data_IF_765110806510
#
_entry.id   IF_765110806510
#
_cell.length_a   1.000
_cell.length_b   1.000
_cell.length_c   1.000
_cell.angle_alpha   90.00
_cell.angle_beta   90.00
_cell.angle_gamma   90.00
#
_symmetry.space_group_name_H-M   'P 1'
#
loop_
_entity.id
_entity.type
_entity.pdbx_description
1 polymer ?
#
# COMPACT_ATOMS: atom_id res chain seq x y z
N UNK A 1 -62.69 -14.15 -7.62
CA UNK A 1 -61.35 -14.25 -7.16
C UNK A 1 -60.41 -13.09 -7.56
N UNK A 2 -60.12 -12.20 -6.92
CA UNK A 2 -58.98 -11.27 -7.53
C UNK A 2 -57.92 -11.25 -6.35
N UNK A 3 -56.68 -11.75 -7.13
CA UNK A 3 -55.40 -12.29 -6.72
C UNK A 3 -54.97 -11.12 -6.78
N UNK A 4 -54.34 -10.45 -5.19
CA UNK A 4 -53.39 -9.43 -4.45
C UNK A 4 -51.90 -9.97 -5.23
N UNK A 5 -51.67 -8.66 -5.88
CA UNK A 5 -50.18 -8.93 -6.77
C UNK A 5 -49.81 -8.55 -5.33
N UNK A 6 -48.53 -9.44 -4.55
CA UNK A 6 -48.07 -9.20 -3.59
C UNK A 6 -46.43 -8.68 -3.84
N UNK A 7 -46.44 -7.17 -3.47
CA UNK A 7 -45.64 -6.30 -4.03
C UNK A 7 -44.52 -6.80 -2.82
N UNK A 8 -43.67 -7.89 -3.14
CA UNK A 8 -42.35 -8.19 -2.58
C UNK A 8 -41.63 -7.03 -1.79
N UNK A 9 -41.19 -6.82 -0.70
CA UNK A 9 -40.24 -5.66 -0.39
C UNK A 9 -39.26 -5.78 -0.76
N UNK A 10 -38.42 -4.73 -1.15
CA UNK A 10 -36.99 -4.94 -1.53
C UNK A 10 -35.83 -5.10 -0.51
N UNK A 11 -35.32 -6.55 -0.97
CA UNK A 11 -34.74 -7.11 0.45
C UNK A 11 -33.91 -6.35 0.91
N UNK A 12 -33.82 -6.45 2.53
CA UNK A 12 -33.04 -5.97 3.26
C UNK A 12 -31.53 -5.48 3.21
N UNK A 13 -31.12 -6.37 2.40
CA UNK A 13 -29.55 -6.56 1.58
C UNK A 13 -29.58 -5.03 0.82
N UNK A 14 -30.49 -5.05 0.04
CA UNK A 14 -30.30 -3.58 -0.90
C UNK A 14 -29.89 -2.21 -0.13
N UNK A 15 -31.23 -2.25 0.38
CA UNK A 15 -30.98 -0.83 1.28
C UNK A 15 -29.99 -0.89 2.27
N UNK A 16 -28.74 -1.65 2.98
CA UNK A 16 -27.78 -1.52 3.77
C UNK A 16 -26.47 -0.90 2.94
N UNK A 17 -26.86 -1.99 1.86
CA UNK A 17 -26.01 -1.01 0.56
C UNK A 17 -25.65 0.67 0.27
N UNK A 18 -26.94 0.70 -0.01
CA UNK A 18 -27.40 1.78 -0.28
C UNK A 18 -27.17 3.13 1.19
N UNK A 19 -27.89 2.40 2.16
CA UNK A 19 -27.41 3.07 3.39
C UNK A 19 -25.80 3.22 3.69
N UNK A 20 -24.80 2.65 3.32
CA UNK A 20 -23.40 2.63 3.11
C UNK A 20 -22.85 3.73 2.30
N UNK A 21 -23.46 3.36 0.92
CA UNK A 21 -22.90 4.75 -0.30
C UNK A 21 -23.36 5.93 0.22
N UNK A 22 -24.66 6.33 0.90
CA UNK A 22 -24.95 7.61 1.80
C UNK A 22 -24.07 8.14 2.72
N UNK A 23 -23.11 6.97 3.34
CA UNK A 23 -22.32 7.37 4.46
C UNK A 23 -20.72 7.77 3.86
N UNK A 24 -20.33 7.93 3.17
CA UNK A 24 -19.55 8.63 2.43
C UNK A 24 -19.34 10.02 2.02
N UNK A 25 -18.24 10.44 3.43
CA UNK A 25 -18.28 11.78 3.62
C UNK A 25 -17.81 12.68 2.32
N UNK A 26 -17.75 13.90 1.74
CA UNK A 26 -16.97 14.42 0.96
C UNK A 26 -15.69 14.29 1.05
N UNK A 27 -15.40 14.43 2.24
CA UNK A 27 -13.78 14.31 2.97
C UNK A 27 -13.56 13.15 2.54
N UNK A 28 -14.26 11.43 2.14
CA UNK A 28 -13.86 10.37 1.58
C UNK A 28 -12.83 10.59 0.22
N UNK A 29 -14.09 11.50 -0.45
CA UNK A 29 -13.78 11.28 -2.09
C UNK A 29 -12.62 12.87 -2.06
N UNK A 30 -12.50 13.50 -1.13
CA UNK A 30 -11.44 14.31 -1.18
C UNK A 30 -9.97 13.31 -0.77
N UNK A 31 -10.15 12.68 0.04
CA UNK A 31 -8.95 11.65 0.09
C UNK A 31 -8.46 11.19 -0.77
N UNK A 32 -9.53 9.91 -1.45
CA UNK A 32 -9.05 9.08 -2.64
C UNK A 32 -8.80 10.13 -3.91
N UNK A 33 -9.64 11.51 -4.00
CA UNK A 33 -8.82 12.52 -5.36
C UNK A 33 -7.36 13.08 -4.65
N UNK A 34 -7.06 13.37 -3.46
CA UNK A 34 -5.40 13.37 -3.30
C UNK A 34 -4.71 12.58 -3.45
N UNK A 35 -4.56 10.97 -2.88
CA UNK A 35 -4.14 10.03 -3.12
C UNK A 35 -3.74 9.69 -4.71
N UNK A 36 -4.89 10.05 -5.50
CA UNK A 36 -4.76 9.55 -6.97
C UNK A 36 -3.85 10.88 -7.44
N UNK A 37 -4.51 11.98 -7.02
CA UNK A 37 -3.49 13.12 -7.75
C UNK A 37 -1.93 13.02 -7.04
N UNK A 38 -2.14 12.84 -5.89
CA UNK A 38 -0.35 12.62 -5.24
C UNK A 38 0.69 11.73 -6.32
N UNK A 39 -0.14 10.44 -6.25
CA UNK A 39 0.50 9.40 -6.84
C UNK A 39 1.05 9.61 -8.11
N UNK A 40 0.05 10.14 -8.99
CA UNK A 40 -0.02 10.84 -10.92
C UNK A 40 1.11 11.90 -10.36
N UNK A 41 1.24 12.29 -10.14
CA UNK A 41 2.01 13.54 -9.81
C UNK A 41 3.48 13.26 -9.59
N UNK A 42 3.58 12.27 -8.64
CA UNK A 42 4.81 11.85 -8.00
C UNK A 42 5.41 10.99 -9.78
N UNK A 43 4.37 10.01 -10.04
CA UNK A 43 4.68 8.92 -10.76
C UNK A 43 5.02 10.01 -12.38
N UNK A 44 4.33 10.82 -12.69
CA UNK A 44 5.19 11.84 -13.61
C UNK A 44 6.78 12.54 -13.61
N UNK A 45 6.41 13.16 -12.61
CA UNK A 45 8.21 13.07 -11.69
C UNK A 45 8.97 12.08 -11.89
N UNK A 46 8.49 11.19 -11.26
CA UNK A 46 9.63 10.37 -11.55
C UNK A 46 9.81 9.84 -12.79
N UNK A 47 9.10 9.20 -13.87
CA UNK A 47 8.99 9.09 -15.11
C UNK A 47 10.18 10.20 -16.00
N UNK A 48 9.74 11.40 -15.45
CA UNK A 48 10.36 12.64 -16.43
C UNK A 48 12.11 12.46 -15.80
N UNK A 49 12.09 12.39 -14.33
CA UNK A 49 13.85 12.09 -13.83
C UNK A 49 13.72 10.59 -14.88
N UNK A 50 13.51 9.64 -14.96
CA UNK A 50 13.87 8.19 -15.64
C UNK A 50 14.12 8.66 -17.32
N UNK A 51 13.45 9.13 -17.87
CA UNK A 51 13.63 9.18 -19.19
C UNK A 51 14.88 10.48 -19.22
N UNK A 52 14.57 11.20 -18.52
CA UNK A 52 16.42 12.38 -18.36
C UNK A 52 17.11 12.11 -17.87
N UNK A 53 17.37 10.31 -17.56
CA UNK A 53 18.48 9.37 -17.12
C UNK A 53 19.32 9.97 -15.83
N UNK A 54 18.19 10.43 -15.20
CA UNK A 54 18.42 11.10 -13.75
C UNK A 54 18.19 9.51 -12.65
N UNK A 55 18.09 8.15 -13.42
CA UNK A 55 17.73 7.08 -12.14
C UNK A 55 19.05 6.47 -12.58
N UNK A 56 19.39 5.42 -10.88
CA UNK A 56 20.58 5.03 -11.10
C UNK A 56 20.32 2.96 -11.68
N UNK A 57 20.94 3.07 -12.84
CA UNK A 57 20.33 1.79 -13.13
C UNK A 57 21.14 0.51 -12.31
N UNK A 58 22.17 0.93 -11.26
CA UNK A 58 22.09 -0.19 -9.97
C UNK A 58 20.96 -0.34 -9.26
N UNK A 59 19.91 0.57 -9.10
CA UNK A 59 18.74 0.58 -8.25
C UNK A 59 17.59 -0.05 -9.14
N UNK A 60 16.99 0.62 -10.44
CA UNK A 60 16.25 0.66 -11.11
C UNK A 60 16.48 -0.78 -11.86
N UNK A 61 17.53 -0.81 -12.25
CA UNK A 61 18.00 -2.09 -13.29
C UNK A 61 17.96 -3.13 -12.77
N UNK A 62 18.23 -3.43 -11.79
CA UNK A 62 18.20 -4.27 -10.88
C UNK A 62 16.49 -5.25 -10.23
N UNK A 63 15.98 -4.25 -10.32
CA UNK A 63 14.36 -4.46 -10.06
C UNK A 63 13.81 -5.11 -11.33
N UNK A 64 14.41 -4.37 -12.35
CA UNK A 64 13.53 -4.51 -13.67
C UNK A 64 14.03 -5.83 -14.24
N UNK A 65 15.18 -6.07 -14.15
CA UNK A 65 15.44 -7.17 -14.75
C UNK A 65 15.21 -8.41 -14.10
N UNK A 66 14.94 -8.49 -12.66
CA UNK A 66 14.66 -9.96 -11.77
C UNK A 66 13.32 -9.94 -11.84
N UNK A 67 12.94 -8.67 -11.69
CA UNK A 67 11.15 -9.09 -11.92
C UNK A 67 10.70 -9.46 -13.47
N UNK A 68 11.48 -9.01 -14.56
CA UNK A 68 11.25 -9.76 -15.92
C UNK A 68 11.86 -11.04 -15.90
N UNK A 69 12.63 -11.73 -15.06
CA UNK A 69 13.16 -12.95 -15.44
C UNK A 69 11.42 -13.78 -14.47
N UNK A 70 11.54 -13.32 -13.71
CA UNK A 70 10.33 -13.54 -12.53
C UNK A 70 9.47 -13.81 -13.56
N UNK A 71 9.13 -13.07 -14.12
CA UNK A 71 8.00 -13.01 -15.04
C UNK A 71 7.86 -13.82 -16.50
N UNK A 72 8.98 -14.27 -16.12
CA UNK A 72 8.83 -15.43 -17.56
C UNK A 72 9.66 -17.21 -16.61
N UNK A 73 9.15 -16.72 -15.20
CA UNK A 73 9.55 -18.35 -14.51
C UNK A 73 10.49 -18.89 -14.83
N UNK A 74 11.87 -17.80 -15.00
CA UNK A 74 13.30 -17.81 -14.45
C UNK A 74 13.80 -17.49 -13.43
N UNK A 75 14.97 -17.88 -13.17
CA UNK A 75 15.59 -17.55 -12.03
C UNK A 75 15.89 -16.23 -12.22
N UNK A 76 15.67 -15.40 -11.05
CA UNK A 76 16.34 -14.25 -11.45
C UNK A 76 17.67 -13.50 -11.16
N UNK A 77 18.47 -13.88 -12.06
CA UNK A 77 20.01 -13.41 -11.80
C UNK A 77 20.08 -13.01 -12.07
N UNK A 78 20.53 -11.35 -11.60
CA UNK A 78 20.71 -9.93 -12.20
C UNK A 78 22.40 -9.90 -12.49
N UNK A 79 22.29 -9.48 -13.57
CA UNK A 79 23.74 -9.25 -14.12
C UNK A 79 24.83 -7.86 -13.77
N UNK A 80 23.98 -6.85 -13.25
CA UNK A 80 24.31 -5.83 -12.85
C UNK A 80 24.69 -6.31 -11.11
N UNK A 81 24.21 -7.40 -10.29
CA UNK A 81 24.36 -7.40 -9.23
C UNK A 81 25.04 -8.90 -9.11
N UNK A 82 25.61 -9.78 -10.31
CA UNK A 82 25.76 -10.82 -10.21
C UNK A 82 25.86 -12.15 -9.26
N UNK A 83 24.27 -11.35 -9.02
CA UNK A 83 23.55 -12.67 -8.00
C UNK A 83 22.14 -13.09 -8.29
N UNK A 84 21.78 -13.77 -7.35
CA UNK A 84 20.57 -13.87 -7.73
C UNK A 84 19.78 -12.73 -6.90
N UNK A 85 18.54 -11.96 -7.47
CA UNK A 85 18.10 -11.15 -6.22
C UNK A 85 17.55 -11.30 -5.38
N UNK A 86 16.79 -12.51 -4.96
CA UNK A 86 16.50 -12.99 -3.89
C UNK A 86 17.16 -13.50 -3.34
N UNK A 87 18.65 -13.78 -3.31
CA UNK A 87 19.81 -14.29 -2.46
C UNK A 87 20.44 -13.01 -1.85
N UNK A 88 20.32 -11.38 -2.51
CA UNK A 88 20.49 -10.26 -1.91
C UNK A 88 19.47 -9.89 -0.20
N UNK A 89 18.58 -9.94 -1.05
CA UNK A 89 17.48 -9.69 0.11
C UNK A 89 16.12 -10.38 0.14
N UNK A 90 15.89 -11.30 0.65
CA UNK A 90 14.45 -11.77 1.09
C UNK A 90 13.26 -11.17 0.35
N UNK A 91 13.23 -10.38 -0.07
CA UNK A 91 12.19 -9.83 -1.15
C UNK A 91 10.76 -10.35 -2.21
N UNK A 92 10.36 -11.10 -1.24
CA UNK A 92 9.21 -12.29 -1.81
C UNK A 92 8.48 -11.31 -2.24
N UNK A 93 8.04 -10.25 -1.79
CA UNK A 93 6.78 -9.13 -2.50
C UNK A 93 6.87 -8.94 -3.45
N UNK A 94 8.03 -8.93 -4.10
CA UNK A 94 8.26 -8.94 -5.82
C UNK A 94 7.38 -9.80 -6.46
N UNK A 95 7.13 -11.08 -5.86
CA UNK A 95 6.45 -11.56 -6.54
C UNK A 95 5.28 -11.45 -6.93
N UNK A 96 4.62 -10.45 -5.96
CA UNK A 96 3.05 -9.87 -6.34
C UNK A 96 3.49 -8.94 -7.60
N UNK A 97 4.28 -8.51 -7.38
CA UNK A 97 4.63 -7.41 -8.44
C UNK A 97 4.33 -7.72 -10.15
N UNK A 98 5.03 -9.29 -10.30
CA UNK A 98 5.37 -10.06 -11.69
C UNK A 98 3.76 -10.02 -12.02
N UNK A 99 2.67 -10.34 -11.54
CA UNK A 99 1.44 -9.72 -12.58
C UNK A 99 1.03 -8.67 -12.99
N UNK A 100 1.67 -7.60 -12.14
CA UNK A 100 1.59 -6.39 -12.78
C UNK A 100 2.16 -5.69 -14.15
N UNK A 101 3.25 -6.07 -13.55
CA UNK A 101 4.56 -6.21 -14.51
C UNK A 101 4.34 -7.06 -16.19
N UNK A 102 3.19 -8.29 -16.07
CA UNK A 102 2.72 -8.51 -17.30
C UNK A 102 2.14 -7.95 -18.14
N UNK A 103 1.30 -6.60 -17.58
CA UNK A 103 0.54 -5.58 -18.36
C UNK A 103 0.97 -4.98 -18.72
N UNK A 104 2.32 -4.07 -18.03
CA UNK A 104 2.69 -3.25 -18.40
C UNK A 104 4.23 -3.05 -18.00
N UNK A 105 5.50 -3.90 -18.30
CA UNK A 105 6.77 -4.10 -18.31
C UNK A 105 7.51 -3.04 -18.22
N UNK A 106 8.49 -2.59 -17.53
CA UNK A 106 9.53 -1.51 -17.48
C UNK A 106 9.58 -1.06 -16.53
N UNK A 107 10.87 -0.26 -16.11
CA UNK A 107 10.94 0.22 -14.66
C UNK A 107 10.20 1.66 -14.37
N UNK A 108 9.15 2.05 -15.33
CA UNK A 108 8.19 3.46 -15.96
C UNK A 108 6.93 2.90 -14.41
N UNK A 109 6.54 1.69 -14.68
CA UNK A 109 5.47 0.82 -13.65
C UNK A 109 6.19 0.49 -12.60
N UNK A 110 7.19 0.23 -12.44
CA UNK A 110 7.99 0.17 -11.15
C UNK A 110 7.60 1.55 -10.48
N UNK A 111 8.35 2.45 -11.21
CA UNK A 111 8.20 3.53 -10.36
C UNK A 111 7.01 4.07 -10.21
N UNK A 112 5.88 3.96 -10.94
CA UNK A 112 4.32 4.24 -10.92
C UNK A 112 3.97 3.15 -9.75
N UNK A 113 4.10 1.90 -9.90
CA UNK A 113 3.61 1.56 -8.33
C UNK A 113 3.87 2.00 -7.22
N UNK A 114 5.08 2.07 -6.89
CA UNK A 114 5.77 2.60 -6.21
C UNK A 114 5.25 4.26 -4.87
N UNK A 115 5.05 4.77 -6.55
CA UNK A 115 4.19 5.95 -5.80
C UNK A 115 2.78 6.26 -5.82
N UNK A 116 2.34 5.26 -6.70
CA UNK A 116 0.46 4.85 -5.49
C UNK A 116 0.28 3.63 -4.67
N UNK A 117 1.11 2.85 -3.73
CA UNK A 117 1.89 2.07 -3.27
C UNK A 117 2.02 3.30 -1.25
N UNK A 118 2.71 3.66 -1.21
CA UNK A 118 3.07 4.58 -0.98
C UNK A 118 2.03 5.93 -0.53
N UNK A 119 1.27 6.29 -1.77
CA UNK A 119 0.44 7.04 -1.57
C UNK A 119 -1.15 6.92 -1.27
N UNK A 120 -1.37 5.05 -0.90
CA UNK A 120 -2.27 4.56 -0.67
C UNK A 120 -2.43 4.10 1.04
N UNK A 121 -0.78 4.40 1.52
CA UNK A 121 -0.63 4.66 2.92
C UNK A 121 -1.53 5.80 3.70
N UNK A 122 -2.23 6.53 2.88
CA UNK A 122 -2.99 7.58 3.69
C UNK A 122 -4.15 7.09 4.07
N UNK A 123 -4.70 6.21 3.01
CA UNK A 123 -6.29 6.13 3.33
C UNK A 123 -6.60 4.79 4.69
N UNK A 124 -5.40 3.91 5.55
CA UNK A 124 -5.73 3.39 6.75
C UNK A 124 -5.83 4.68 7.39
N UNK A 125 -4.64 5.51 7.53
CA UNK A 125 -4.74 6.80 8.55
C UNK A 125 -6.33 7.83 8.20
N UNK A 126 -6.23 8.14 7.93
CA UNK A 126 -7.83 8.81 7.21
C UNK A 126 -8.71 8.13 8.20
N UNK A 127 -9.19 6.79 7.82
CA UNK A 127 -10.18 6.01 8.19
C UNK A 127 -10.13 5.65 9.61
N UNK A 128 -8.95 5.64 10.15
CA UNK A 128 -8.56 5.43 11.86
C UNK A 128 -8.84 6.92 12.47
N UNK A 129 -7.94 8.06 11.94
CA UNK A 129 -7.73 9.15 12.34
C UNK A 129 -9.82 9.86 12.48
N UNK A 130 -10.40 10.14 11.14
CA UNK A 130 -11.57 10.30 11.22
C UNK A 130 -12.79 9.07 12.44
N UNK A 131 -12.66 8.18 12.42
CA UNK A 131 -13.34 7.31 13.18
C UNK A 131 -12.77 7.77 15.19
N UNK A 132 -11.65 7.85 14.94
CA UNK A 132 -10.86 8.33 16.11
C UNK A 132 -11.34 9.42 16.88
N UNK A 133 -11.13 10.77 15.75
CA UNK A 133 -11.37 12.10 16.26
C UNK A 133 -12.73 12.63 16.08
N UNK A 134 -13.53 11.92 15.48
CA UNK A 134 -14.83 11.67 15.24
C UNK A 134 -15.47 12.99 14.18
N UNK A 135 -14.03 13.00 13.22
CA UNK A 135 -14.19 14.38 12.60
C UNK A 135 -13.79 13.93 10.78
N UNK A 136 -14.19 14.15 9.88
CA UNK A 136 -13.51 14.15 8.17
C UNK A 136 -12.91 14.72 8.04
N UNK A 137 -13.14 16.16 8.76
CA UNK A 137 -11.87 17.20 8.55
C UNK A 137 -10.80 17.10 9.15
N UNK A 138 -10.53 16.34 10.62
CA UNK A 138 -9.47 16.05 11.02
C UNK A 138 -8.75 14.80 10.60
N UNK A 139 -9.43 13.66 10.31
CA UNK A 139 -9.26 12.79 9.08
C UNK A 139 -8.46 13.19 8.50
N UNK A 140 -8.70 13.79 7.32
CA UNK A 140 -8.21 14.26 5.85
C UNK A 140 -6.95 15.59 6.34
N UNK A 141 -7.26 15.99 7.53
CA UNK A 141 -5.69 16.61 7.59
C UNK A 141 -4.17 15.59 8.05
N UNK A 142 -4.92 14.84 8.45
CA UNK A 142 -3.80 13.18 9.15
C UNK A 142 -3.44 12.59 7.72
N UNK A 143 -4.50 12.64 6.64
CA UNK A 143 -3.87 12.19 5.24
C UNK A 143 -3.02 12.75 4.65
N UNK A 144 -3.36 14.42 4.20
CA UNK A 144 -2.73 15.19 3.78
C UNK A 144 -1.21 15.42 4.95
N UNK A 145 -1.06 14.56 5.64
CA UNK A 145 0.51 14.99 6.69
C UNK A 145 1.50 13.97 6.04
N UNK A 146 0.54 12.71 6.08
CA UNK A 146 1.05 11.62 5.40
C UNK A 146 1.66 11.60 3.81
N UNK A 147 0.87 12.42 3.28
CA UNK A 147 1.14 12.99 2.12
C UNK A 147 1.76 13.60 1.86
N UNK A 148 2.29 14.66 2.65
CA UNK A 148 3.30 15.91 2.06
C UNK A 148 4.53 15.19 3.46
N UNK A 149 4.87 14.12 4.01
CA UNK A 149 5.87 13.86 4.98
C UNK A 149 7.00 13.65 4.21
N UNK A 150 8.04 14.82 4.51
CA UNK A 150 9.35 14.80 3.79
C UNK A 150 10.32 13.55 3.87
N UNK A 151 9.87 12.54 4.61
CA UNK A 151 10.17 10.82 4.92
C UNK A 151 9.73 10.42 4.11
N UNK A 152 8.09 10.34 4.12
CA UNK A 152 7.44 9.37 2.82
C UNK A 152 7.87 10.07 2.01
N UNK A 153 8.07 11.41 0.92
CA UNK A 153 8.38 11.43 -0.25
C UNK A 153 9.82 11.40 -0.32
N UNK A 154 10.52 11.35 0.61
CA UNK A 154 12.01 11.00 0.45
C UNK A 154 12.26 9.75 -0.71
N UNK A 155 11.32 8.35 0.03
CA UNK A 155 11.43 7.02 -0.39
C UNK A 155 11.01 7.34 -1.72
N UNK A 156 9.63 8.43 -1.77
CA UNK A 156 9.50 8.62 -3.59
C UNK A 156 10.31 8.84 -4.22
N UNK A 157 11.55 9.27 -3.79
CA UNK A 157 12.42 10.49 -5.16
C UNK A 157 13.32 9.16 -4.94
N UNK A 158 13.68 8.80 -4.23
CA UNK A 158 14.35 7.54 -4.85
C UNK A 158 13.94 6.76 -5.74
N UNK A 159 15.24 5.81 -6.31
CA UNK A 159 14.77 4.51 -7.38
C UNK A 159 13.55 3.55 -6.79
N UNK A 160 13.21 2.85 -7.49
CA UNK A 160 12.46 1.68 -6.87
C UNK A 160 12.80 0.83 -6.10
N UNK A 161 12.54 0.60 -5.19
CA UNK A 161 12.89 -0.71 -4.02
C UNK A 161 11.21 -1.33 -3.28
N UNK A 162 11.40 -2.60 -3.16
CA UNK A 162 10.50 -2.96 -2.44
C UNK A 162 10.01 -2.70 -1.31
N UNK A 163 10.98 -1.74 -0.18
CA UNK A 163 10.49 -1.13 0.96
C UNK A 163 9.20 -0.19 0.55
N UNK A 164 9.38 0.46 -0.36
CA UNK A 164 7.78 1.24 -0.66
C UNK A 164 6.69 0.55 -0.64
N UNK A 165 6.33 -1.15 -0.36
CA UNK A 165 5.49 -1.39 -0.15
C UNK A 165 5.03 -0.99 1.48
N UNK A 166 5.99 -1.14 1.97
CA UNK A 166 5.94 -0.73 3.72
C UNK A 166 5.11 0.75 3.62
N UNK A 167 5.45 1.41 3.17
CA UNK A 167 4.56 2.92 2.92
C UNK A 167 2.84 2.38 3.22
N UNK A 168 2.23 1.54 2.49
CA UNK A 168 0.82 0.96 2.71
C UNK A 168 1.37 -0.14 3.90
N UNK A 169 1.97 -1.20 3.88
CA UNK A 169 1.22 -2.18 4.77
C UNK A 169 1.47 -2.03 6.61
N UNK A 170 2.80 -0.88 6.42
CA UNK A 170 2.93 -0.52 8.26
C UNK A 170 1.80 0.22 8.42
N UNK A 171 1.09 0.81 7.74
CA UNK A 171 0.39 2.23 8.42
C UNK A 171 -1.44 0.66 8.30
N UNK A 172 -1.32 0.19 7.67
CA UNK A 172 -2.48 -1.15 8.22
C UNK A 172 -2.27 -1.90 9.07
N UNK A 173 -0.66 -2.51 9.34
CA UNK A 173 -0.65 -2.84 10.51
C UNK A 173 -0.65 -2.14 11.81
N UNK A 174 -0.24 -1.16 11.73
CA UNK A 174 -0.58 0.05 13.00
C UNK A 174 -1.99 0.18 13.33
N UNK A 175 -3.12 0.32 12.28
CA UNK A 175 -4.30 0.62 12.32
C UNK A 175 -5.18 -0.73 12.77
N UNK A 176 -4.52 -1.70 12.69
CA UNK A 176 -5.11 -3.12 12.67
C UNK A 176 -5.35 -3.44 14.15
N UNK A 177 -3.93 -2.70 14.77
CA UNK A 177 -3.49 -3.23 15.76
C UNK A 177 -4.45 -2.07 17.02
N UNK A 178 -3.97 -0.96 16.80
CA UNK A 178 -4.89 0.05 17.76
C UNK A 178 -6.43 -0.16 17.42
N UNK A 179 -6.79 -0.59 16.58
CA UNK A 179 -8.67 -1.77 16.60
C UNK A 179 -8.78 -2.86 16.84
N UNK A 180 -7.84 -3.61 17.74
CA UNK A 180 -7.72 -4.81 17.98
C UNK A 180 -8.15 -5.99 17.13
N UNK A 181 -8.10 -5.81 15.49
CA UNK A 181 -8.31 -6.27 14.47
C UNK A 181 -7.39 -7.22 14.28
N UNK A 182 -6.78 -8.28 14.84
CA UNK A 182 -5.71 -9.33 15.37
C UNK A 182 -5.33 -9.73 13.60
N UNK A 183 -6.33 -10.63 13.28
CA UNK A 183 -6.33 -11.03 11.69
C UNK A 183 -5.79 -9.96 10.63
N UNK A 184 -5.74 -8.90 10.44
CA UNK A 184 -5.46 -8.21 9.86
C UNK A 184 -4.05 -7.64 9.96
N UNK A 185 -4.01 -7.05 11.13
CA UNK A 185 -2.66 -7.30 11.93
C UNK A 185 -1.61 -7.83 11.74
N UNK A 186 -1.64 -9.40 11.78
CA UNK A 186 -1.03 -10.77 11.12
C UNK A 186 -0.68 -10.72 9.66
N UNK A 187 -1.86 -10.52 9.18
CA UNK A 187 -1.35 -10.34 7.75
C UNK A 187 -0.75 -9.48 6.73
N UNK A 188 -0.59 -8.14 7.43
CA UNK A 188 0.17 -7.03 7.26
C UNK A 188 1.48 -7.61 7.17
N UNK A 189 1.30 -7.90 8.91
CA UNK A 189 2.54 -8.40 9.35
C UNK A 189 3.34 -9.14 8.09
N UNK A 190 2.76 -10.70 8.12
CA UNK A 190 3.18 -11.35 7.28
C UNK A 190 3.74 -10.68 5.85
N UNK A 191 3.15 -9.75 5.30
CA UNK A 191 3.24 -8.88 4.57
C UNK A 191 4.42 -8.22 4.43
N UNK A 192 5.10 -7.42 5.34
CA UNK A 192 6.21 -6.85 5.65
C UNK A 192 7.00 -7.52 5.85
N UNK A 193 7.01 -8.39 6.26
CA UNK A 193 8.27 -9.86 6.46
C UNK A 193 8.44 -10.60 5.18
N UNK A 194 7.73 -10.31 4.32
CA UNK A 194 7.64 -10.54 2.46
C UNK A 194 8.81 -9.18 2.05
N UNK A 195 8.60 -8.60 2.26
CA UNK A 195 9.24 -7.23 1.52
C UNK A 195 10.50 -7.23 1.60
N UNK A 196 11.55 -7.62 3.43
CA UNK A 196 12.82 -7.81 3.60
C UNK A 196 12.78 -8.39 4.77
N UNK A 197 13.68 -8.85 5.07
CA UNK A 197 13.55 -9.86 6.61
C UNK A 197 14.12 -8.66 7.59
N UNK A 198 14.84 -7.51 7.51
CA UNK A 198 15.70 -6.92 8.10
C UNK A 198 14.13 -5.79 9.21
N UNK A 199 13.10 -6.03 7.77
CA UNK A 199 11.83 -4.96 8.37
C UNK A 199 11.40 -5.53 9.82
N UNK A 200 11.58 -6.71 10.59
CA UNK A 200 11.66 -7.26 11.71
C UNK A 200 12.15 -6.39 12.78
N UNK A 201 12.80 -5.66 12.33
CA UNK A 201 13.65 -4.19 13.46
C UNK A 201 12.96 -3.52 14.03
N UNK A 202 11.76 -3.27 12.76
CA UNK A 202 10.83 -1.73 12.22
C UNK A 202 9.59 -2.74 13.60
N UNK A 203 9.14 -3.76 13.10
CA UNK A 203 7.71 -4.12 13.90
C UNK A 203 8.05 -4.98 15.49
N UNK A 204 9.28 -5.37 15.49
CA UNK A 204 9.30 -6.30 16.73
C UNK A 204 8.64 -5.26 17.94
N UNK A 205 9.41 -3.53 18.02
CA UNK A 205 9.39 -2.90 19.15
C UNK A 205 7.80 -2.72 19.12
N UNK A 206 7.29 -2.15 17.99
CA UNK A 206 5.57 -2.45 18.20
C UNK A 206 5.00 -3.85 18.89
N UNK A 207 5.17 -5.06 18.62
CA UNK A 207 4.89 -6.35 19.27
C UNK A 207 5.13 -6.52 20.50
N UNK A 208 6.12 -5.69 20.98
CA UNK A 208 6.85 -5.50 22.45
C UNK A 208 5.99 -4.44 23.16
N UNK A 209 5.50 -3.36 22.68
CA UNK A 209 4.82 -2.24 23.10
C UNK A 209 3.36 -2.78 23.30
N UNK A 210 2.88 -3.74 22.70
CA UNK A 210 1.60 -4.10 22.49
C UNK A 210 1.44 -5.18 23.65
N UNK A 211 2.20 -5.60 23.32
CA UNK A 211 2.56 -6.91 24.61
C UNK A 211 2.44 -6.57 26.13
N UNK A 212 3.30 -5.53 26.52
CA UNK A 212 3.57 -4.57 27.30
C UNK A 212 2.21 -3.75 27.69
N UNK A 213 1.52 -3.46 26.88
CA UNK A 213 0.19 -2.78 27.28
C UNK A 213 -0.81 -4.08 27.77
N UNK A 214 -0.70 -4.71 27.76
CA UNK A 214 -1.76 -6.25 28.19
C UNK A 214 -2.86 -6.38 26.55
N UNK A 215 -2.63 -5.45 25.59
CA UNK A 215 -3.28 -5.58 24.26
C UNK A 215 -3.32 -7.13 23.53
N UNK A 216 -3.20 -8.40 24.01
CA UNK A 216 -3.00 -9.69 24.19
C UNK A 216 -4.53 -9.39 23.32
N UNK A 217 -4.53 -10.24 22.52
CA UNK A 217 -5.73 -11.21 21.82
C UNK A 217 -6.07 -12.11 22.67
N UNK A 218 -7.50 -11.31 23.65
CA UNK A 218 -8.52 -12.45 23.97
C UNK A 218 -8.94 -13.27 23.38
#
# INVERSE_FOLDING_TARGET
MTQEISKSAPSVRITRVFLKLRGISAWTFAVFALVIWQATVVTRLQWDIHRGLGTSAFDVGLYDQGIWLMSRFKAPFVTLMGRNLLGDHSSLILLFVVPIYWLAPGTETLLALQAFVIAAGAIPIYFFARRTLQSGCLGFLMAVVWLVNPAVNGTNLENFHPDSFLGLLVPIALVCALSKKWLGYWIALGLCLLVKEDVVLIVLPLGVLLSVRGEKRR
#
